data_IF_200833855247
#
_entry.id   IF_200833855247
#
_cell.length_a   1.000
_cell.length_b   1.000
_cell.length_c   1.000
_cell.angle_alpha   90.00
_cell.angle_beta   90.00
_cell.angle_gamma   90.00
#
_symmetry.space_group_name_H-M   'P 1'
#
loop_
_entity.id
_entity.type
_entity.pdbx_description
1 polymer ?
#
# COMPACT_ATOMS: atom_id res chain seq x y z
N UNK A 1 -62.23 8.14 -59.39
CA UNK A 1 -61.48 8.47 -57.98
C UNK A 1 -60.92 7.21 -57.80
N UNK A 2 -59.40 7.33 -57.86
CA UNK A 2 -58.45 6.76 -57.50
C UNK A 2 -58.21 6.73 -55.95
N UNK A 3 -57.84 5.79 -55.09
CA UNK A 3 -57.76 5.93 -54.05
C UNK A 3 -56.11 4.79 -53.90
N UNK A 4 -55.81 5.66 -53.56
CA UNK A 4 -53.86 5.00 -53.45
C UNK A 4 -53.50 4.83 -52.33
N UNK A 5 -53.46 3.37 -51.72
CA UNK A 5 -53.22 2.85 -50.44
C UNK A 5 -51.51 3.23 -50.53
N UNK A 6 -51.54 4.28 -49.32
CA UNK A 6 -49.90 4.23 -49.13
C UNK A 6 -49.59 3.20 -47.50
N UNK A 7 -49.11 2.41 -48.02
CA UNK A 7 -48.70 1.26 -47.03
C UNK A 7 -47.56 1.50 -46.14
N UNK A 8 -47.77 2.13 -44.92
CA UNK A 8 -46.62 2.43 -43.97
C UNK A 8 -45.84 1.19 -43.66
N UNK A 9 -44.58 0.82 -44.30
CA UNK A 9 -43.52 -0.67 -44.01
C UNK A 9 -42.86 0.66 -42.34
N UNK A 10 -43.53 -0.35 -41.08
CA UNK A 10 -42.66 0.30 -40.09
C UNK A 10 -41.57 -0.53 -40.08
N UNK A 11 -40.14 -0.44 -40.15
CA UNK A 11 -39.15 -1.27 -40.09
C UNK A 11 -38.74 -0.87 -38.52
N UNK A 12 -38.69 -1.97 -37.68
CA UNK A 12 -38.15 -1.76 -36.21
C UNK A 12 -36.65 -2.32 -36.54
N UNK A 13 -36.34 -1.85 -36.64
CA UNK A 13 -34.23 -1.75 -37.26
C UNK A 13 -33.82 -0.34 -36.43
N UNK A 14 -33.87 -0.32 -35.51
CA UNK A 14 -33.12 1.03 -34.86
C UNK A 14 -32.59 0.03 -33.56
N UNK A 15 -31.37 -0.16 -33.97
CA UNK A 15 -30.80 -0.97 -32.95
C UNK A 15 -30.12 0.31 -32.12
N UNK A 16 -30.56 0.04 -30.66
CA UNK A 16 -30.40 1.28 -29.98
C UNK A 16 -28.66 1.21 -29.53
N UNK A 17 -27.55 1.68 -30.21
CA UNK A 17 -26.44 1.64 -29.87
C UNK A 17 -26.81 2.94 -28.95
N UNK A 18 -26.79 1.90 -27.48
CA UNK A 18 -26.56 2.21 -26.11
C UNK A 18 -25.17 3.13 -25.80
N UNK A 19 -25.43 4.62 -25.54
CA UNK A 19 -24.67 5.34 -25.73
C UNK A 19 -23.62 4.76 -24.01
N UNK A 20 -22.41 4.39 -24.76
CA UNK A 20 -21.80 4.00 -23.57
C UNK A 20 -21.70 5.05 -22.23
N UNK A 21 -22.36 4.01 -21.20
CA UNK A 21 -22.79 4.77 -19.91
C UNK A 21 -20.70 5.73 -19.42
N UNK A 22 -20.89 6.38 -19.56
CA UNK A 22 -19.30 7.27 -19.12
C UNK A 22 -19.20 6.85 -17.73
N UNK A 23 -18.52 6.20 -17.14
CA UNK A 23 -18.13 5.84 -16.08
C UNK A 23 -16.84 6.68 -16.04
N UNK A 24 -16.52 7.05 -14.52
CA UNK A 24 -15.96 7.67 -13.87
C UNK A 24 -14.90 7.10 -12.37
N UNK A 25 -13.78 7.95 -12.24
CA UNK A 25 -12.74 7.53 -11.61
C UNK A 25 -13.67 7.55 -9.97
N UNK A 26 -14.82 8.12 -9.72
CA UNK A 26 -15.43 8.43 -8.50
C UNK A 26 -15.22 7.13 -7.26
N UNK A 27 -16.29 5.77 -8.36
CA UNK A 27 -16.48 4.69 -7.90
C UNK A 27 -15.62 3.89 -7.42
N UNK A 28 -13.94 3.98 -8.38
CA UNK A 28 -13.16 3.22 -7.58
C UNK A 28 -12.40 3.99 -6.34
N UNK A 29 -12.11 5.23 -6.53
CA UNK A 29 -11.44 5.99 -5.60
C UNK A 29 -12.50 6.09 -3.70
N UNK A 30 -13.89 5.74 -4.32
CA UNK A 30 -14.84 5.09 -3.07
C UNK A 30 -14.14 4.07 -2.63
N UNK A 31 -13.91 3.18 -3.26
CA UNK A 31 -13.68 1.58 -3.28
C UNK A 31 -12.26 1.23 -2.65
N UNK A 32 -11.61 1.98 -3.18
CA UNK A 32 -10.17 1.89 -2.56
C UNK A 32 -10.05 2.71 -1.11
N UNK A 33 -10.85 4.01 -1.15
CA UNK A 33 -10.96 4.61 -0.15
C UNK A 33 -11.48 3.59 1.01
N UNK A 34 -12.64 2.49 0.74
CA UNK A 34 -13.02 1.86 1.75
C UNK A 34 -12.31 0.74 2.02
N UNK A 35 -11.66 0.80 1.51
CA UNK A 35 -10.35 -0.26 1.49
C UNK A 35 -9.65 -0.09 2.98
N UNK A 36 -8.53 1.08 2.63
CA UNK A 36 -7.93 2.16 3.63
C UNK A 36 -8.82 1.77 5.05
N UNK A 37 -10.17 2.42 5.05
CA UNK A 37 -10.89 2.70 6.23
C UNK A 37 -10.79 0.98 6.81
N UNK A 38 -10.84 -0.25 6.45
CA UNK A 38 -10.77 -1.13 6.70
C UNK A 38 -9.77 -1.55 7.36
N UNK A 39 -8.53 -1.81 6.42
CA UNK A 39 -7.08 -1.65 6.92
C UNK A 39 -6.56 -0.85 8.17
N UNK A 40 -7.28 0.58 8.50
CA UNK A 40 -6.87 1.11 9.77
C UNK A 40 -7.88 0.48 10.76
N UNK A 41 -9.45 0.30 10.37
CA UNK A 41 -10.21 -0.31 11.16
C UNK A 41 -9.49 -1.55 12.24
N UNK A 42 -9.13 -3.00 11.39
CA UNK A 42 -8.16 -3.63 11.72
C UNK A 42 -7.26 -3.66 12.28
N UNK A 43 -6.31 -2.74 11.83
CA UNK A 43 -5.17 -2.50 12.61
C UNK A 43 -3.97 -2.93 12.21
N UNK A 44 -3.88 -3.28 10.17
CA UNK A 44 -3.15 -3.87 10.00
C UNK A 44 -1.71 -3.51 10.01
N UNK A 45 -1.33 -4.54 10.62
CA UNK A 45 0.24 -4.03 9.96
C UNK A 45 0.94 -3.57 8.57
N UNK A 46 1.99 -2.98 8.14
CA UNK A 46 1.79 -2.12 6.91
C UNK A 46 2.36 -3.65 6.02
N UNK A 47 3.24 -4.40 6.88
CA UNK A 47 3.48 -5.70 5.36
C UNK A 47 1.97 -6.56 4.95
N UNK A 48 1.33 -6.72 5.64
CA UNK A 48 -0.33 -7.17 5.44
C UNK A 48 -1.04 -6.44 4.57
N UNK A 49 -1.12 -5.11 5.17
CA UNK A 49 -1.93 -4.22 4.84
C UNK A 49 -1.75 -3.96 3.15
N UNK A 50 -0.17 -4.46 2.70
CA UNK A 50 0.22 -4.15 1.80
C UNK A 50 -0.21 -5.51 0.56
N UNK A 51 0.06 -6.38 1.14
CA UNK A 51 -0.71 -7.71 0.23
C UNK A 51 -2.36 -7.41 0.15
N UNK A 52 -2.69 -7.10 1.44
CA UNK A 52 -4.82 -6.69 0.94
C UNK A 52 -4.61 -6.07 -0.33
N UNK A 53 -3.99 -4.84 -0.15
CA UNK A 53 -3.82 -3.62 -1.21
C UNK A 53 -3.62 -4.61 -2.56
N UNK A 54 -2.26 -5.06 -2.57
CA UNK A 54 -2.21 -5.46 -4.06
C UNK A 54 -2.95 -6.67 -4.44
N UNK A 55 -3.32 -7.48 -3.69
CA UNK A 55 -4.37 -8.34 -4.63
C UNK A 55 -5.91 -7.92 -4.86
N UNK A 56 -6.15 -6.90 -4.11
CA UNK A 56 -7.61 -6.22 -4.24
C UNK A 56 -7.69 -5.20 -5.42
N UNK A 57 -6.38 -4.54 -5.59
CA UNK A 57 -6.41 -3.22 -6.89
C UNK A 57 -6.02 -4.76 -8.12
N UNK A 58 -5.06 -5.52 -7.92
CA UNK A 58 -4.89 -6.18 -8.99
C UNK A 58 -6.12 -6.99 -9.79
N UNK A 59 -6.95 -7.40 -8.95
CA UNK A 59 -8.57 -7.61 -9.22
C UNK A 59 -9.56 -6.57 -10.27
N UNK A 60 -9.26 -5.81 -9.46
CA UNK A 60 -9.94 -4.45 -10.39
C UNK A 60 -9.37 -4.08 -11.29
N UNK A 61 -8.21 -4.09 -11.29
CA UNK A 61 -7.26 -3.75 -12.78
C UNK A 61 -7.79 -5.08 -13.75
N UNK A 62 -7.85 -6.22 -13.54
CA UNK A 62 -7.21 -6.85 -14.65
C UNK A 62 -8.95 -7.57 -14.72
N UNK A 63 -9.76 -7.44 -14.17
CA UNK A 63 -11.11 -7.80 -14.80
C UNK A 63 -11.83 -6.47 -15.54
N UNK A 64 -10.66 -5.09 -15.12
CA UNK A 64 -11.34 -3.83 -15.65
C UNK A 64 -10.44 -3.87 -17.59
N UNK A 65 -9.30 -4.08 -17.37
CA UNK A 65 -8.68 -4.23 -18.49
C UNK A 65 -9.19 -3.99 -19.99
N UNK A 66 -10.45 -4.67 -20.09
CA UNK A 66 -10.56 -5.77 -21.13
C UNK A 66 -11.82 -4.15 -21.62
N UNK A 67 -11.98 -3.60 -21.09
CA UNK A 67 -12.35 -1.99 -21.54
C UNK A 67 -12.01 -1.39 -22.85
N UNK A 68 -10.33 -1.40 -22.56
CA UNK A 68 -9.58 -0.84 -24.13
C UNK A 68 -8.06 -2.09 -23.89
N UNK A 69 -8.55 -2.50 -24.47
CA UNK A 69 -7.10 -3.82 -24.82
C UNK A 69 -5.50 -3.07 -24.60
N UNK A 70 -5.42 -1.89 -24.94
CA UNK A 70 -4.54 -1.84 -24.88
C UNK A 70 -3.56 -1.51 -23.00
N UNK A 71 -4.32 -1.60 -22.58
CA UNK A 71 -3.88 -1.84 -21.03
C UNK A 71 -3.74 -3.05 -20.81
N UNK A 72 -2.07 -3.83 -20.92
CA UNK A 72 -1.50 -5.13 -20.97
C UNK A 72 -1.68 -5.55 -19.11
N UNK A 73 -1.81 -7.04 -19.58
CA UNK A 73 -2.54 -7.90 -18.03
C UNK A 73 -1.04 -7.21 -17.24
N UNK A 74 -1.38 -7.23 -16.38
CA UNK A 74 0.17 -7.04 -15.03
C UNK A 74 -0.06 -8.11 -14.51
N UNK A 75 -1.03 -9.45 -14.07
CA UNK A 75 -0.54 -10.52 -13.58
C UNK A 75 -0.24 -11.42 -14.50
N UNK A 76 0.26 -11.38 -15.99
CA UNK A 76 1.02 -12.06 -16.83
C UNK A 76 2.52 -11.64 -16.46
N UNK A 77 3.29 -10.41 -16.15
CA UNK A 77 4.09 -10.20 -15.88
C UNK A 77 4.50 -9.86 -14.42
N UNK A 78 3.67 -10.73 -13.59
CA UNK A 78 3.91 -11.31 -12.23
C UNK A 78 4.16 -12.45 -12.05
N UNK A 79 4.54 -12.90 -10.57
CA UNK A 79 5.20 -14.33 -10.62
C UNK A 79 3.83 -14.84 -9.72
N UNK A 80 3.64 -15.85 -10.43
CA UNK A 80 3.09 -17.18 -9.80
C UNK A 80 1.69 -17.13 -9.78
N UNK A 81 1.08 -15.99 -10.59
CA UNK A 81 -0.34 -15.97 -10.89
C UNK A 81 -1.00 -17.39 -11.90
N UNK A 82 -1.93 -17.73 -12.30
CA UNK A 82 -2.34 -18.48 -13.33
C UNK A 82 -2.97 -17.46 -14.43
N UNK A 83 -3.52 -18.17 -15.38
CA UNK A 83 -3.88 -17.11 -16.35
C UNK A 83 -5.07 -16.42 -16.00
N UNK A 84 -5.19 -15.22 -16.44
CA UNK A 84 -6.37 -14.81 -16.11
C UNK A 84 -7.44 -15.00 -16.97
N UNK A 85 -8.90 -15.64 -17.11
CA UNK A 85 -10.13 -15.75 -17.76
C UNK A 85 -10.18 -14.70 -18.45
N UNK A 86 -10.30 -14.79 -20.01
CA UNK A 86 -10.89 -13.67 -21.28
C UNK A 86 -12.01 -13.82 -20.75
N UNK A 87 -13.20 -12.39 -21.02
CA UNK A 87 -14.44 -13.16 -20.90
C UNK A 87 -14.97 -13.64 -21.90
N UNK A 88 -16.24 -13.97 -21.81
CA UNK A 88 -16.58 -15.12 -22.67
C UNK A 88 -17.20 -14.29 -24.23
N UNK A 89 -16.86 -14.81 -25.76
CA UNK A 89 -16.72 -14.67 -26.68
C UNK A 89 -18.49 -14.34 -27.08
N UNK A 90 -18.64 -12.93 -27.50
CA UNK A 90 -20.14 -13.11 -28.07
C UNK A 90 -20.84 -12.53 -26.63
N UNK A 91 -20.48 -12.17 -25.49
CA UNK A 91 -21.74 -11.51 -24.44
C UNK A 91 -20.95 -10.03 -24.36
N UNK A 92 -21.85 -9.36 -24.08
CA UNK A 92 -21.93 -7.49 -23.23
C UNK A 92 -21.33 -7.62 -22.00
N UNK A 93 -20.49 -6.53 -21.67
CA UNK A 93 -19.98 -6.69 -20.22
C UNK A 93 -19.58 -5.02 -19.97
N UNK A 94 -19.92 -4.94 -18.75
CA UNK A 94 -19.49 -3.59 -18.19
C UNK A 94 -18.34 -3.93 -17.26
N UNK A 95 -17.67 -3.56 -18.00
CA UNK A 95 -15.86 -3.93 -17.47
C UNK A 95 -15.67 -3.22 -16.37
N UNK A 96 -15.98 -1.93 -15.59
CA UNK A 96 -15.92 -1.38 -14.35
C UNK A 96 -16.68 -1.95 -13.49
N UNK A 97 -17.78 -2.63 -13.67
CA UNK A 97 -18.92 -3.38 -12.62
C UNK A 97 -18.08 -4.70 -12.26
N UNK A 98 -17.53 -5.06 -13.55
CA UNK A 98 -16.73 -6.62 -13.29
C UNK A 98 -15.38 -6.29 -12.51
N UNK A 99 -14.73 -5.24 -12.59
CA UNK A 99 -13.46 -4.57 -11.85
C UNK A 99 -14.34 -4.41 -10.39
N UNK A 100 -14.98 -3.97 -10.17
CA UNK A 100 -15.84 -3.83 -8.85
C UNK A 100 -15.73 -4.86 -8.44
N UNK A 101 -16.71 -5.61 -8.72
CA UNK A 101 -16.99 -7.12 -8.23
C UNK A 101 -15.91 -7.98 -7.58
N UNK A 102 -15.21 -7.80 -8.70
CA UNK A 102 -13.78 -8.81 -8.25
C UNK A 102 -12.82 -8.35 -7.45
N UNK A 103 -12.58 -6.57 -7.30
CA UNK A 103 -12.05 -5.87 -6.25
C UNK A 103 -12.76 -6.37 -4.61
N UNK A 104 -14.17 -6.30 -4.49
CA UNK A 104 -14.94 -6.09 -3.31
C UNK A 104 -14.62 -8.00 -3.06
N UNK A 105 -15.13 -8.65 -3.91
CA UNK A 105 -14.42 -10.38 -3.64
C UNK A 105 -13.34 -10.69 -2.81
N UNK A 106 -12.28 -10.21 -4.03
CA UNK A 106 -11.32 -10.46 -2.83
C UNK A 106 -10.56 -9.98 -1.77
N UNK A 107 -11.19 -8.23 -1.40
CA UNK A 107 -11.49 -7.66 -0.18
C UNK A 107 -11.76 -8.79 0.94
N UNK A 108 -13.17 -9.21 0.75
CA UNK A 108 -13.97 -9.89 1.74
C UNK A 108 -13.19 -10.92 2.08
N UNK A 109 -12.42 -11.71 1.08
CA UNK A 109 -11.57 -13.07 1.75
C UNK A 109 -10.17 -12.68 1.98
N UNK A 110 -9.67 -11.42 2.14
CA UNK A 110 -8.89 -10.93 2.69
C UNK A 110 -8.48 -10.13 4.20
N UNK A 111 -9.66 -9.69 4.40
CA UNK A 111 -10.35 -8.80 5.41
C UNK A 111 -11.12 -9.61 6.38
N UNK A 112 -11.14 -9.07 8.01
CA UNK A 112 -12.31 -9.93 8.67
C UNK A 112 -13.64 -9.06 8.91
N UNK A 113 -13.71 -7.69 8.72
CA UNK A 113 -15.15 -7.33 8.14
C UNK A 113 -16.15 -6.87 7.07
N UNK A 114 -16.42 -8.13 7.06
CA UNK A 114 -17.05 -8.38 5.68
C UNK A 114 -18.21 -7.64 5.36
N UNK A 115 -18.75 -7.10 6.24
CA UNK A 115 -20.28 -6.53 6.71
C UNK A 115 -20.04 -5.07 5.92
N UNK A 116 -18.89 -4.52 6.65
CA UNK A 116 -18.55 -3.19 5.74
C UNK A 116 -18.07 -3.28 4.54
N UNK A 117 -17.48 -4.43 4.01
CA UNK A 117 -17.28 -4.08 2.27
C UNK A 117 -18.40 -4.73 1.55
N UNK A 118 -19.14 -5.44 2.05
CA UNK A 118 -20.65 -5.79 1.60
C UNK A 118 -21.44 -4.73 1.37
N UNK A 119 -21.80 -3.85 2.32
CA UNK A 119 -22.35 -2.78 2.67
C UNK A 119 -22.06 -1.83 1.15
N UNK A 120 -20.66 -1.28 1.09
CA UNK A 120 -19.56 -0.47 -0.03
C UNK A 120 -20.18 -1.02 -1.35
N UNK A 121 -20.01 -2.54 -1.28
CA UNK A 121 -20.13 -2.82 -2.90
C UNK A 121 -21.57 -3.06 -3.56
N UNK A 122 -22.52 -3.04 -2.70
CA UNK A 122 -23.95 -2.87 -2.90
C UNK A 122 -24.45 -1.62 -3.38
N UNK A 123 -23.63 -0.47 -2.57
CA UNK A 123 -24.50 0.82 -2.61
C UNK A 123 -23.72 1.20 -4.26
N UNK A 124 -22.56 0.75 -4.24
CA UNK A 124 -21.49 0.90 -5.27
C UNK A 124 -21.85 0.12 -6.62
N UNK A 125 -21.85 -0.76 -6.45
CA UNK A 125 -22.77 -1.67 -7.68
C UNK A 125 -24.33 -1.25 -8.37
N UNK A 126 -25.10 -0.63 -7.04
CA UNK A 126 -26.41 -0.03 -7.82
C UNK A 126 -26.43 0.76 -8.19
N UNK A 127 -25.71 1.99 -7.93
CA UNK A 127 -25.37 3.16 -8.71
C UNK A 127 -24.88 2.74 -10.38
N UNK A 128 -24.25 1.62 -10.49
CA UNK A 128 -23.67 1.32 -11.66
C UNK A 128 -24.75 0.20 -12.66
N UNK A 129 -25.67 -0.25 -11.74
CA UNK A 129 -26.67 -1.11 -12.39
C UNK A 129 -27.63 0.12 -13.48
N UNK A 130 -27.69 1.40 -13.15
CA UNK A 130 -28.32 2.44 -13.50
C UNK A 130 -27.96 2.27 -15.66
N UNK A 131 -28.69 2.65 -16.42
CA UNK A 131 -28.55 2.70 -17.45
C UNK A 131 -27.54 1.39 -18.44
N UNK A 132 -27.73 -0.06 -17.71
CA UNK A 132 -27.26 -1.26 -18.31
C UNK A 132 -28.07 -2.14 -18.10
N UNK A 133 -28.74 -3.50 -18.93
CA UNK A 133 -29.45 -4.49 -19.02
C UNK A 133 -29.24 -4.93 -17.46
N UNK A 134 -29.74 -5.97 -17.49
CA UNK A 134 -29.59 -7.12 -16.33
C UNK A 134 -28.96 -7.99 -16.86
N UNK A 135 -29.03 -8.43 -18.46
CA UNK A 135 -28.14 -9.54 -18.80
C UNK A 135 -26.45 -9.45 -18.70
N UNK A 136 -26.21 -7.69 -18.91
CA UNK A 136 -25.09 -7.38 -18.80
C UNK A 136 -24.64 -6.81 -17.66
N UNK A 137 -25.33 -6.88 -16.25
CA UNK A 137 -25.37 -6.32 -15.44
C UNK A 137 -24.74 -8.13 -14.79
N UNK A 138 -25.43 -8.80 -14.86
CA UNK A 138 -25.27 -10.26 -14.43
C UNK A 138 -23.54 -11.19 -15.23
N UNK A 139 -24.19 -10.73 -16.10
CA UNK A 139 -22.56 -11.57 -16.98
C UNK A 139 -21.65 -10.60 -16.04
N UNK A 140 -21.61 -9.48 -16.09
CA UNK A 140 -20.28 -8.64 -15.41
C UNK A 140 -19.67 -9.27 -14.22
N UNK A 141 -21.12 -9.30 -13.21
CA UNK A 141 -20.79 -9.94 -11.98
C UNK A 141 -20.03 -11.05 -12.15
N UNK A 142 -20.44 -11.93 -12.95
CA UNK A 142 -19.88 -13.50 -12.91
C UNK A 142 -18.74 -13.44 -13.30
N UNK A 143 -18.46 -12.91 -14.68
CA UNK A 143 -17.13 -12.56 -14.87
C UNK A 143 -15.94 -11.42 -13.95
N UNK A 144 -16.28 -11.08 -12.87
CA UNK A 144 -15.60 -10.18 -11.83
C UNK A 144 -15.05 -11.37 -10.82
N UNK A 145 -16.41 -12.24 -10.55
CA UNK A 145 -15.80 -13.27 -9.92
C UNK A 145 -15.02 -14.50 -10.72
N UNK A 146 -14.88 -14.71 -11.88
CA UNK A 146 -14.31 -15.55 -12.25
C UNK A 146 -12.70 -14.99 -12.20
N UNK A 147 -12.66 -13.81 -12.43
CA UNK A 147 -11.09 -12.92 -12.10
C UNK A 147 -10.38 -12.79 -10.69
N UNK A 148 -11.56 -13.25 -9.67
CA UNK A 148 -11.24 -12.66 -8.44
C UNK A 148 -10.99 -13.65 -7.78
N UNK A 149 -11.38 -15.17 -8.30
CA UNK A 149 -10.96 -16.42 -8.47
C UNK A 149 -9.33 -16.87 -8.74
N UNK A 150 -9.14 -16.72 -9.86
CA UNK A 150 -7.78 -16.88 -10.31
C UNK A 150 -7.02 -15.74 -9.61
N UNK A 151 -7.18 -14.41 -9.02
CA UNK A 151 -6.24 -13.55 -8.13
C UNK A 151 -6.28 -14.29 -6.88
N UNK A 152 -7.17 -15.01 -6.29
CA UNK A 152 -7.01 -15.93 -4.74
C UNK A 152 -6.38 -17.14 -4.83
N UNK A 153 -6.33 -17.58 -6.03
CA UNK A 153 -5.39 -18.75 -6.43
C UNK A 153 -4.28 -18.61 -6.36
N UNK A 154 -3.83 -17.20 -6.81
CA UNK A 154 -2.23 -17.09 -6.44
C UNK A 154 -2.28 -16.47 -4.78
N UNK A 155 -2.77 -15.55 -4.02
CA UNK A 155 -2.86 -15.34 -2.88
C UNK A 155 -3.00 -16.14 -1.75
N UNK A 156 -3.45 -17.73 -2.07
CA UNK A 156 -3.85 -18.71 -1.14
C UNK A 156 -1.86 -19.39 -2.19
N UNK A 157 -1.19 -19.49 -2.38
CA UNK A 157 0.42 -19.95 -2.47
C UNK A 157 1.32 -18.82 -2.26
N UNK A 158 1.20 -17.59 -1.56
CA UNK A 158 1.97 -16.29 -1.63
C UNK A 158 3.11 -16.80 -0.09
N UNK A 159 2.83 -18.20 0.33
CA UNK A 159 3.37 -18.46 1.50
C UNK A 159 2.69 -17.62 3.08
N UNK A 160 1.73 -16.53 3.07
CA UNK A 160 1.23 -15.82 4.13
C UNK A 160 0.26 -16.95 5.03
N UNK A 161 -0.22 -18.13 4.67
CA UNK A 161 -0.65 -18.95 5.46
C UNK A 161 0.63 -20.16 6.25
N UNK A 162 1.60 -20.28 5.44
CA UNK A 162 2.69 -20.48 6.37
C UNK A 162 3.28 -20.19 7.36
N UNK A 163 3.38 -18.58 6.80
CA UNK A 163 4.51 -17.72 7.91
C UNK A 163 3.38 -17.29 9.48
N UNK A 164 2.09 -17.30 8.77
CA UNK A 164 1.39 -17.37 10.42
C UNK A 164 1.00 -18.49 10.86
N UNK A 165 1.38 -19.53 11.05
CA UNK A 165 1.71 -20.82 11.50
C UNK A 165 3.33 -21.41 12.05
N UNK A 166 4.18 -19.97 11.46
CA UNK A 166 5.33 -20.80 12.41
C UNK A 166 5.69 -20.35 13.83
N UNK A 167 6.43 -20.48 14.58
CA UNK A 167 6.66 -20.96 16.13
C UNK A 167 6.95 -19.14 15.98
N UNK A 168 6.76 -19.09 17.15
CA UNK A 168 6.81 -17.20 17.81
C UNK A 168 8.07 -16.67 17.90
N UNK A 169 8.76 -15.79 16.95
CA UNK A 169 9.68 -15.03 17.07
C UNK A 169 10.58 -14.69 18.43
N UNK A 170 11.21 -15.46 19.27
CA UNK A 170 12.41 -14.85 20.12
C UNK A 170 13.42 -13.69 19.37
N UNK A 171 13.37 -12.41 20.13
CA UNK A 171 14.71 -11.74 20.04
C UNK A 171 16.06 -12.11 21.10
N UNK A 172 16.76 -12.04 20.02
CA UNK A 172 18.04 -12.56 21.14
C UNK A 172 18.58 -11.09 22.29
N UNK A 173 19.58 -11.84 23.68
CA UNK A 173 20.09 -10.67 24.17
C UNK A 173 21.22 -10.34 23.84
N UNK A 174 21.69 -10.57 22.84
CA UNK A 174 22.56 -10.37 22.76
C UNK A 174 23.20 -8.34 22.46
N UNK A 175 24.12 -7.88 22.69
CA UNK A 175 23.93 -6.63 22.31
C UNK A 175 24.17 -5.93 21.14
N UNK A 176 23.41 -5.48 21.00
CA UNK A 176 23.40 -4.56 19.68
C UNK A 176 22.13 -4.86 18.95
N UNK A 177 21.35 -6.26 19.16
CA UNK A 177 20.32 -7.18 18.61
C UNK A 177 19.28 -6.12 19.36
N UNK A 178 17.86 -6.19 18.28
CA UNK A 178 16.80 -5.85 18.64
C UNK A 178 16.14 -6.64 20.07
N UNK A 179 15.40 -5.75 21.07
CA UNK A 179 14.70 -6.52 21.68
C UNK A 179 12.94 -6.05 21.55
N UNK A 180 12.38 -6.36 22.22
CA UNK A 180 11.04 -5.86 22.49
C UNK A 180 10.98 -4.32 23.45
N UNK A 181 10.30 -3.36 22.66
CA UNK A 181 10.76 -2.22 23.19
C UNK A 181 9.64 -1.08 24.07
N UNK A 182 9.43 -0.87 25.03
CA UNK A 182 9.04 0.16 25.68
C UNK A 182 7.60 0.85 24.93
N UNK A 183 7.02 1.46 25.24
CA UNK A 183 6.05 0.98 26.26
C UNK A 183 5.61 -0.61 26.58
N UNK A 184 4.79 -0.63 25.55
CA UNK A 184 4.07 -2.33 25.06
C UNK A 184 4.94 -3.49 25.37
N UNK A 185 6.11 -3.61 25.12
CA UNK A 185 6.83 -4.87 24.78
C UNK A 185 6.40 -5.71 23.99
N UNK A 186 5.61 -5.28 22.81
CA UNK A 186 4.74 -6.03 21.69
C UNK A 186 5.51 -6.93 20.94
N UNK A 187 5.35 -8.45 20.53
CA UNK A 187 5.80 -9.25 19.86
C UNK A 187 6.24 -8.92 18.56
N UNK A 188 7.28 -8.85 18.00
CA UNK A 188 7.80 -9.01 16.33
C UNK A 188 6.80 -8.79 15.34
N UNK A 189 6.37 -7.97 14.74
CA UNK A 189 5.57 -8.21 13.61
C UNK A 189 5.94 -8.20 12.04
N UNK A 190 5.26 -9.51 11.93
CA UNK A 190 5.63 -10.25 10.58
C UNK A 190 6.98 -10.44 10.65
N UNK A 191 7.57 -11.59 11.40
CA UNK A 191 9.26 -11.48 11.20
C UNK A 191 9.50 -12.76 10.97
N UNK A 192 8.54 -13.21 9.64
CA UNK A 192 8.99 -13.98 8.64
C UNK A 192 8.57 -13.94 7.32
N UNK A 193 7.73 -12.42 7.01
CA UNK A 193 7.47 -11.47 6.32
C UNK A 193 8.73 -11.54 5.01
N UNK A 194 9.74 -12.06 4.90
CA UNK A 194 10.70 -12.14 3.93
C UNK A 194 10.67 -13.63 3.17
N UNK A 195 9.47 -14.59 3.55
CA UNK A 195 9.17 -15.63 3.50
C UNK A 195 8.10 -15.81 2.22
N UNK A 196 7.50 -14.26 2.03
CA UNK A 196 6.51 -14.28 1.23
C UNK A 196 6.68 -14.56 -0.11
N UNK A 197 6.31 -15.19 -0.95
CA UNK A 197 6.78 -15.20 -2.35
C UNK A 197 6.84 -13.58 -3.05
N UNK A 198 7.47 -12.83 -3.99
CA UNK A 198 7.12 -11.40 -3.91
C UNK A 198 6.77 -11.61 -5.29
N UNK A 199 5.86 -10.71 -5.86
CA UNK A 199 5.21 -9.92 -7.38
C UNK A 199 5.98 -10.01 -8.88
N UNK A 200 7.40 -8.87 -7.77
CA UNK A 200 8.51 -9.02 -9.38
C UNK A 200 9.69 -9.23 -9.11
N UNK A 201 10.10 -8.89 -8.12
CA UNK A 201 11.25 -9.57 -7.34
C UNK A 201 11.61 -10.92 -7.66
N UNK A 202 12.91 -11.34 -7.57
CA UNK A 202 13.53 -12.98 -7.98
C UNK A 202 13.28 -13.39 -6.39
N UNK A 203 13.78 -12.77 -5.16
CA UNK A 203 14.10 -12.83 -3.53
C UNK A 203 14.19 -11.70 -3.02
N UNK A 204 13.15 -11.92 -2.14
CA UNK A 204 13.46 -10.96 -0.49
C UNK A 204 14.96 -10.45 -0.81
N UNK A 205 15.70 -11.41 -0.98
CA UNK A 205 16.84 -10.72 -0.76
C UNK A 205 18.08 -9.95 -2.09
N UNK A 206 16.99 -9.83 -2.77
CA UNK A 206 17.48 -9.23 -4.24
C UNK A 206 18.39 -7.64 -4.04
N UNK A 207 17.70 -7.26 -3.07
CA UNK A 207 18.20 -5.65 -3.31
C UNK A 207 18.62 -5.49 -1.49
N UNK A 208 19.15 -6.22 -1.06
CA UNK A 208 20.02 -6.33 0.08
C UNK A 208 21.05 -4.82 0.07
N UNK A 209 20.74 -4.03 1.31
CA UNK A 209 21.35 -2.66 1.29
C UNK A 209 22.92 -3.10 2.04
N UNK A 210 23.81 -2.14 2.05
CA UNK A 210 24.86 -2.39 3.06
C UNK A 210 24.53 -2.72 4.57
N UNK A 211 25.88 -2.98 4.98
CA UNK A 211 25.37 -3.34 6.42
C UNK A 211 25.40 -2.13 7.46
N UNK A 212 24.30 -2.22 8.58
CA UNK A 212 24.74 -1.08 9.25
C UNK A 212 25.77 -1.29 10.07
N UNK A 213 26.14 0.07 10.57
CA UNK A 213 27.58 0.37 11.83
C UNK A 213 27.52 -1.00 12.47
N UNK A 214 28.53 -1.57 12.95
CA UNK A 214 28.68 -3.02 14.30
C UNK A 214 28.10 -1.73 15.53
N UNK A 215 27.49 -2.08 15.95
CA UNK A 215 27.12 -2.19 17.76
C UNK A 215 28.82 -2.00 17.96
N UNK A 216 29.03 -0.85 18.89
CA UNK A 216 30.12 -0.39 19.79
C UNK A 216 29.48 0.63 20.68
N UNK A 217 30.18 0.44 21.75
CA UNK A 217 29.80 1.64 23.07
C UNK A 217 31.06 2.84 23.25
N UNK A 218 32.00 2.44 22.23
CA UNK A 218 33.31 3.73 21.70
C UNK A 218 33.10 4.66 21.16
N UNK A 219 32.96 5.63 21.67
CA UNK A 219 32.11 6.84 21.65
C UNK A 219 32.85 7.43 20.24
N UNK A 220 34.11 6.88 19.75
CA UNK A 220 34.61 7.42 18.24
C UNK A 220 34.00 6.48 16.80
N UNK A 221 33.26 5.25 17.48
CA UNK A 221 32.71 4.64 16.67
C UNK A 221 31.34 5.19 15.67
N UNK A 222 31.68 4.67 14.62
CA UNK A 222 30.33 5.28 13.73
C UNK A 222 28.72 5.14 14.36
N UNK A 223 28.33 3.54 15.29
CA UNK A 223 27.40 3.46 16.14
C UNK A 223 26.88 4.57 17.09
N UNK A 224 28.41 4.95 17.97
CA UNK A 224 27.94 5.76 18.85
C UNK A 224 27.52 7.23 18.16
N UNK A 225 28.15 7.37 16.99
CA UNK A 225 27.70 8.85 16.54
C UNK A 225 26.48 9.03 15.85
N UNK A 226 26.03 7.91 15.35
CA UNK A 226 24.60 7.68 14.48
C UNK A 226 23.27 7.89 16.09
N UNK A 227 23.79 7.11 17.09
CA UNK A 227 23.28 6.96 18.59
C UNK A 227 22.79 8.10 19.22
N UNK A 228 24.34 8.85 19.66
CA UNK A 228 24.43 10.38 19.78
C UNK A 228 23.68 11.74 18.82
N UNK A 229 23.74 11.14 17.87
CA UNK A 229 22.95 12.25 16.58
C UNK A 229 21.43 11.87 16.93
N UNK A 230 20.63 10.95 17.21
CA UNK A 230 19.20 10.75 17.36
C UNK A 230 19.36 11.33 18.75
N UNK A 231 19.98 10.95 19.37
CA UNK A 231 19.79 11.94 21.27
C UNK A 231 19.66 13.28 20.93
N UNK A 232 20.35 13.78 20.82
CA UNK A 232 20.39 15.29 20.30
C UNK A 232 19.73 15.80 19.08
N UNK A 233 19.56 15.42 18.24
CA UNK A 233 18.12 15.80 17.03
C UNK A 233 16.69 15.77 18.24
N UNK A 234 16.54 14.60 18.74
CA UNK A 234 15.32 14.93 19.63
C UNK A 234 15.41 15.78 20.59
N UNK A 235 16.44 16.18 21.37
CA UNK A 235 16.58 17.23 22.55
C UNK A 235 16.15 18.61 21.62
N UNK A 236 16.48 18.75 20.42
CA UNK A 236 16.04 20.40 20.00
C UNK A 236 15.11 20.34 18.95
N UNK A 237 14.83 19.61 18.82
CA UNK A 237 13.60 19.36 17.75
C UNK A 237 12.63 20.71 16.81
N UNK A 238 12.63 21.57 16.05
CA UNK A 238 11.86 22.07 15.87
C UNK A 238 10.40 22.56 15.50
N UNK A 239 9.65 23.59 15.94
CA UNK A 239 8.05 22.82 15.64
C UNK A 239 8.09 22.59 13.64
N UNK A 240 8.71 23.20 13.09
CA UNK A 240 8.35 21.98 12.01
C UNK A 240 9.23 20.79 11.72
N UNK A 241 10.04 19.91 12.41
CA UNK A 241 10.44 18.73 12.43
C UNK A 241 9.45 17.56 13.06
N UNK A 242 9.20 18.35 14.58
CA UNK A 242 8.16 17.68 15.10
C UNK A 242 6.49 17.48 14.05
N UNK A 243 6.18 18.78 13.45
CA UNK A 243 5.15 18.62 12.39
C UNK A 243 5.36 17.37 11.25
N UNK A 244 6.75 17.42 10.73
CA UNK A 244 6.86 16.26 9.60
C UNK A 244 7.23 15.18 10.71
N UNK A 245 7.10 14.92 11.66
CA UNK A 245 7.19 13.46 12.36
C UNK A 245 6.07 12.71 12.42
N UNK A 246 5.27 14.03 12.97
CA UNK A 246 3.49 13.75 13.78
C UNK A 246 3.17 13.52 12.59
N UNK A 247 2.96 13.72 11.29
CA UNK A 247 2.44 14.11 9.88
C UNK A 247 2.87 12.41 8.86
N UNK A 248 4.15 12.17 8.98
CA UNK A 248 5.05 10.65 8.60
C UNK A 248 4.37 9.37 9.77
N UNK A 249 3.91 9.85 10.92
CA UNK A 249 3.67 8.98 12.07
C UNK A 249 2.66 7.77 11.56
N UNK A 250 2.83 7.31 10.41
CA UNK A 250 1.90 6.12 9.91
C UNK A 250 2.63 4.85 10.61
N UNK A 251 1.69 4.73 12.27
CA UNK A 251 2.04 3.70 12.75
C UNK A 251 0.29 3.01 13.37
N UNK A 252 0.53 2.24 12.49
CA UNK A 252 -1.06 1.21 12.92
C UNK A 252 -1.05 1.15 14.74
N UNK A 253 0.53 0.29 15.10
CA UNK A 253 0.43 0.10 16.08
C UNK A 253 0.51 1.14 17.56
N UNK A 254 0.20 2.04 16.97
CA UNK A 254 0.52 3.08 18.05
C UNK A 254 -0.97 3.40 19.24
N UNK A 255 -0.38 3.28 20.20
CA UNK A 255 -1.20 3.04 21.45
C UNK A 255 -1.45 4.47 22.44
N UNK A 256 -2.39 4.45 23.23
CA UNK A 256 -2.64 6.24 24.49
C UNK A 256 -2.64 5.11 25.29
N UNK A 257 -2.43 5.89 26.35
CA UNK A 257 -2.62 5.16 27.53
C UNK A 257 -3.59 6.55 28.12
N UNK A 258 -5.04 5.78 28.76
CA UNK A 258 -5.62 7.09 29.89
C UNK A 258 -5.87 6.07 31.04
N UNK A 259 -5.31 6.34 32.57
CA UNK A 259 -4.94 5.67 33.42
C UNK A 259 -5.17 3.86 32.97
N UNK A 260 -5.49 3.07 33.44
CA UNK A 260 -5.60 1.68 33.11
C UNK A 260 -6.08 0.68 32.07
N UNK A 261 -6.57 2.09 31.24
CA UNK A 261 -6.83 2.11 29.83
C UNK A 261 -5.99 1.88 28.49
N UNK A 262 -5.76 0.93 27.91
CA UNK A 262 -5.29 1.07 26.27
C UNK A 262 -6.07 1.49 25.09
N UNK A 263 -5.54 2.74 24.43
CA UNK A 263 -6.45 3.09 23.01
C UNK A 263 -5.99 2.51 21.85
N UNK A 264 -5.79 1.62 20.45
CA UNK A 264 -5.32 2.09 19.64
C UNK A 264 -5.96 3.13 18.86
N UNK A 265 -4.90 3.73 18.54
CA UNK A 265 -4.82 5.19 17.77
C UNK A 265 -5.42 5.29 16.38
N UNK A 266 -5.35 3.97 16.13
CA UNK A 266 -6.33 3.44 14.70
C UNK A 266 -6.04 4.99 13.40
N UNK A 267 -4.44 4.36 13.37
CA UNK A 267 -3.88 5.73 12.44
C UNK A 267 -3.86 5.11 10.91
N UNK A 268 -3.52 5.00 10.14
CA UNK A 268 -3.47 4.73 8.42
C UNK A 268 -1.69 3.96 8.81
N UNK A 269 -1.50 2.85 7.93
CA UNK A 269 -0.21 2.68 7.42
C UNK A 269 0.75 2.86 6.67
N UNK A 270 1.51 3.42 6.16
CA UNK A 270 2.27 3.70 5.40
C UNK A 270 2.06 3.72 3.70
N UNK A 271 1.93 2.51 3.65
CA UNK A 271 1.14 1.67 2.66
C UNK A 271 -0.58 2.78 2.25
N UNK A 272 -1.46 3.16 3.22
CA UNK A 272 -3.01 3.42 2.96
C UNK A 272 -2.49 4.73 2.94
N UNK A 273 -1.81 5.52 3.17
CA UNK A 273 -0.87 7.00 3.15
C UNK A 273 -1.02 6.98 1.71
N UNK A 274 0.15 6.38 1.17
CA UNK A 274 0.77 6.37 -0.20
C UNK A 274 -0.39 5.51 -1.12
N UNK A 275 -1.52 5.00 -0.93
CA UNK A 275 -2.47 4.85 -1.76
C UNK A 275 -3.64 6.10 -2.09
N UNK A 276 -3.40 7.11 -0.86
CA UNK A 276 -4.75 8.27 -0.87
C UNK A 276 -3.45 9.08 -1.82
N UNK A 277 -2.49 9.39 -1.61
CA UNK A 277 -1.25 10.08 -2.79
C UNK A 277 -2.05 9.86 -3.89
N UNK A 278 -1.91 8.61 -3.90
CA UNK A 278 -2.14 8.30 -5.32
C UNK A 278 -3.68 8.30 -5.85
N UNK A 279 -4.51 8.75 -4.92
CA UNK A 279 -5.89 8.88 -5.24
C UNK A 279 -6.28 10.50 -5.91
N UNK A 280 -5.71 11.08 -4.89
CA UNK A 280 -5.31 12.49 -4.73
C UNK A 280 -4.67 12.67 -6.46
N UNK A 281 -3.25 12.55 -6.91
CA UNK A 281 -2.83 12.59 -7.84
C UNK A 281 -3.33 12.27 -9.15
N UNK A 282 -4.13 11.15 -8.75
CA UNK A 282 -5.23 10.67 -9.76
C UNK A 282 -6.73 11.39 -10.15
N UNK A 283 -6.77 12.08 -9.06
CA UNK A 283 -7.94 13.23 -9.21
C UNK A 283 -7.47 14.24 -9.97
N UNK A 284 -6.15 14.92 -9.34
CA UNK A 284 -6.09 16.01 -9.91
C UNK A 284 -5.78 16.15 -11.81
N UNK A 285 -5.41 14.95 -11.90
CA UNK A 285 -5.15 14.50 -13.60
C UNK A 285 -6.36 14.60 -14.14
N UNK A 286 -7.49 14.17 -13.54
CA UNK A 286 -8.73 13.80 -14.01
C UNK A 286 -8.38 12.08 -14.45
N UNK A 287 -8.05 11.43 -13.99
CA UNK A 287 -7.57 10.52 -14.69
C UNK A 287 -9.23 9.56 -14.88
N UNK A 288 -8.97 8.31 -16.27
CA UNK A 288 -10.57 7.63 -15.69
C UNK A 288 -10.52 6.94 -14.97
N UNK A 289 -10.90 6.04 -15.01
CA UNK A 289 -11.44 4.74 -13.90
C UNK A 289 -9.92 3.57 -14.34
N UNK A 290 -9.79 3.61 -15.58
CA UNK A 290 -8.89 2.55 -15.96
C UNK A 290 -7.71 2.67 -15.37
N UNK A 291 -7.18 4.07 -16.04
CA UNK A 291 -5.96 4.83 -15.29
C UNK A 291 -5.85 4.85 -14.05
N UNK A 292 -6.96 4.73 -12.86
CA UNK A 292 -6.71 4.93 -12.04
C UNK A 292 -6.68 3.90 -11.18
N UNK A 293 -7.61 2.86 -12.14
CA UNK A 293 -7.14 1.25 -11.55
C UNK A 293 -5.79 0.47 -11.51
N UNK A 294 -5.17 1.46 -12.63
CA UNK A 294 -3.92 0.62 -12.81
C UNK A 294 -3.03 1.51 -12.01
N UNK A 295 -2.73 2.59 -12.00
CA UNK A 295 -2.35 3.21 -11.28
C UNK A 295 -2.38 2.93 -9.40
N UNK A 296 -3.20 2.82 -8.55
CA UNK A 296 -3.61 1.88 -7.28
C UNK A 296 -2.93 0.01 -7.26
N UNK A 297 -3.02 -0.32 -8.72
CA UNK A 297 -2.65 -1.77 -8.97
C UNK A 297 -0.87 -1.37 -9.05
N UNK A 298 -0.21 -0.77 -9.90
CA UNK A 298 1.02 -0.30 -9.86
C UNK A 298 1.41 -0.24 -8.49
N UNK A 299 0.96 0.63 -7.62
CA UNK A 299 1.57 1.70 -6.30
C UNK A 299 1.58 0.24 -5.29
N UNK A 300 0.74 -0.85 -5.43
CA UNK A 300 0.03 -1.78 -4.36
C UNK A 300 0.89 -2.53 -4.34
N UNK A 301 1.46 -3.24 -6.03
CA UNK A 301 2.56 -4.09 -6.26
C UNK A 301 3.74 -3.51 -6.01
N UNK A 302 4.02 -2.42 -6.20
CA UNK A 302 5.58 -1.73 -5.45
C UNK A 302 6.03 -2.15 -3.73
N UNK A 303 4.71 -1.52 -3.40
CA UNK A 303 4.78 -1.98 -1.89
C UNK A 303 4.71 -2.94 -1.18
N UNK A 304 3.53 -4.10 -2.22
CA UNK A 304 4.70 -5.32 -1.47
C UNK A 304 6.01 -5.56 -1.34
N UNK A 305 6.29 -5.77 -2.57
CA UNK A 305 7.61 -6.24 -2.76
C UNK A 305 8.74 -5.59 -1.91
N UNK A 306 8.10 -4.01 -1.99
CA UNK A 306 8.91 -3.02 -1.24
C UNK A 306 9.17 -3.51 0.63
N UNK A 307 7.91 -4.17 1.29
CA UNK A 307 7.51 -4.59 2.66
C UNK A 307 8.52 -5.81 2.40
N UNK A 308 8.16 -6.98 1.67
CA UNK A 308 8.92 -8.23 1.44
C UNK A 308 10.95 -7.64 1.64
N UNK A 309 11.21 -7.02 0.86
CA UNK A 309 12.69 -6.70 0.76
C UNK A 309 13.40 -6.30 2.45
N UNK A 310 12.47 -4.70 2.84
CA UNK A 310 12.66 -4.14 4.20
C UNK A 310 12.38 -5.21 5.05
N UNK A 311 11.43 -6.33 5.16
CA UNK A 311 11.50 -6.91 6.68
C UNK A 311 12.46 -8.28 6.06
N UNK A 312 12.83 -8.32 5.03
CA UNK A 312 14.46 -9.99 4.68
C UNK A 312 15.56 -8.39 5.58
N UNK A 313 15.34 -7.93 5.23
CA UNK A 313 17.03 -7.38 6.08
C UNK A 313 16.62 -6.73 7.56
N UNK A 314 15.28 -6.08 8.04
CA UNK A 314 15.00 -6.43 9.35
C UNK A 314 15.33 -7.77 10.07
N UNK A 315 15.34 -8.57 9.65
CA UNK A 315 15.13 -9.88 10.84
C UNK A 315 16.57 -10.28 10.44
N UNK A 316 17.13 -9.79 9.25
CA UNK A 316 18.62 -10.95 8.89
C UNK A 316 19.87 -9.56 9.68
N UNK A 317 19.24 -8.49 9.84
CA UNK A 317 19.90 -8.14 10.65
C UNK A 317 20.30 -7.91 11.89
N UNK A 318 18.50 -7.84 12.91
CA UNK A 318 18.22 -8.02 13.68
C UNK A 318 18.49 -6.71 14.62
N UNK A 319 18.52 -5.37 14.15
CA UNK A 319 19.42 -4.50 14.41
C UNK A 319 18.52 -3.36 15.66
N UNK A 320 19.72 -3.30 16.78
CA UNK A 320 19.01 -2.66 18.06
C UNK A 320 17.84 -1.22 18.28
N UNK A 321 17.33 -1.03 18.63
CA UNK A 321 16.07 0.38 18.61
C UNK A 321 17.06 1.52 19.14
N UNK A 322 17.17 3.18 18.33
CA UNK A 322 16.99 4.10 19.64
C UNK A 322 16.82 4.08 21.08
N UNK A 323 15.98 3.56 21.24
CA UNK A 323 15.89 3.78 22.56
C UNK A 323 16.08 2.58 23.54
N UNK A 324 16.74 1.33 23.04
CA UNK A 324 17.21 0.84 23.26
C UNK A 324 18.83 0.64 23.96
N UNK A 325 19.29 1.37 23.02
CA UNK A 325 20.92 1.82 22.55
C UNK A 325 21.08 2.98 23.65
N UNK A 326 20.28 3.97 23.40
CA UNK A 326 20.19 5.42 24.10
C UNK A 326 19.84 5.07 25.66
N UNK A 327 18.59 4.21 26.25
CA UNK A 327 18.40 4.16 27.84
C UNK A 327 19.91 2.86 28.30
N UNK A 328 20.33 2.22 27.67
CA UNK A 328 21.74 1.36 28.05
C UNK A 328 22.99 1.88 27.91
N UNK A 329 23.03 3.31 26.88
CA UNK A 329 24.51 3.31 26.88
C UNK A 329 24.65 4.78 27.14
N UNK A 330 23.84 5.79 27.37
CA UNK A 330 23.74 7.30 27.38
C UNK A 330 22.69 7.95 28.57
N UNK A 331 21.39 7.38 28.82
CA UNK A 331 19.92 8.56 29.11
C UNK A 331 19.08 7.30 29.12
N UNK A 332 19.22 6.35 30.56
CA UNK A 332 17.89 5.68 30.82
C UNK A 332 16.84 6.40 31.13
N UNK A 333 16.60 7.52 30.90
CA UNK A 333 14.87 8.08 30.98
C UNK A 333 14.71 9.00 29.45
N UNK A 334 15.70 8.73 28.80
CA UNK A 334 15.10 8.99 27.34
C UNK A 334 13.79 8.18 27.03
N UNK A 335 13.13 9.29 25.90
CA UNK A 335 12.13 8.75 25.30
C UNK A 335 12.18 9.17 24.09
N UNK A 336 11.68 8.20 22.81
CA UNK A 336 11.65 9.20 20.99
C UNK A 336 10.49 10.09 20.93
N UNK A 337 10.71 10.75 20.90
CA UNK A 337 9.28 11.73 19.88
C UNK A 337 7.59 10.62 19.59
N UNK A 338 8.39 9.74 19.01
CA UNK A 338 7.58 8.70 18.52
C UNK A 338 7.67 7.76 19.02
N UNK A 339 5.92 7.27 19.19
CA UNK A 339 6.28 5.12 19.76
C UNK A 339 7.07 4.52 18.79
N UNK A 340 8.45 4.04 19.27
CA UNK A 340 9.00 2.31 18.48
C UNK A 340 8.56 1.57 18.20
N UNK A 341 7.91 1.46 16.97
CA UNK A 341 7.11 0.16 16.52
C UNK A 341 8.07 -1.18 16.68
N UNK A 342 7.37 -2.08 16.95
CA UNK A 342 7.54 -3.46 17.23
C UNK A 342 8.28 -4.29 16.22
N UNK A 343 9.57 -3.63 15.95
CA UNK A 343 10.08 -4.86 14.89
C UNK A 343 11.78 -4.14 14.66
N UNK A 344 12.49 -4.76 14.62
CA UNK A 344 14.31 -4.34 14.16
C UNK A 344 14.22 -3.38 13.33
N UNK A 345 15.31 -2.30 13.79
CA UNK A 345 15.37 -1.31 13.28
C UNK A 345 16.52 -0.85 11.74
N UNK A 346 16.87 -1.63 11.15
CA UNK A 346 17.67 -1.46 10.13
C UNK A 346 16.75 -2.42 8.92
N UNK A 347 16.35 -2.32 7.41
CA UNK A 347 16.22 -0.76 7.18
C UNK A 347 14.84 0.09 7.62
N UNK A 348 14.96 1.32 7.75
CA UNK A 348 13.31 1.97 7.80
C UNK A 348 12.35 1.53 6.90
N UNK A 349 11.30 1.10 7.21
CA UNK A 349 9.99 0.71 6.52
C UNK A 349 9.36 1.80 5.80
N UNK A 350 9.69 2.84 6.56
CA UNK A 350 8.96 4.33 5.80
C UNK A 350 10.10 4.74 4.55
N UNK A 351 11.55 4.41 4.64
CA UNK A 351 12.36 5.07 3.44
C UNK A 351 12.34 3.72 2.76
N UNK A 352 12.11 2.72 2.80
CA UNK A 352 11.81 1.44 1.62
C UNK A 352 10.71 2.12 1.27
N UNK A 353 9.49 1.56 1.51
CA UNK A 353 8.22 2.28 0.71
C UNK A 353 7.75 2.73 0.02
N UNK A 354 8.19 3.94 0.61
CA UNK A 354 8.25 5.75 0.25
C UNK A 354 8.93 5.58 -0.61
N UNK A 355 10.17 5.55 -1.02
CA UNK A 355 11.56 5.59 -2.03
C UNK A 355 10.92 4.59 -3.25
N UNK A 356 10.33 3.42 -3.16
CA UNK A 356 9.82 2.45 -3.79
C UNK A 356 7.91 2.83 -4.84
N UNK A 357 7.50 3.30 -3.89
CA UNK A 357 6.39 4.25 -4.61
C UNK A 357 6.76 5.10 -5.02
N UNK A 358 7.40 6.13 -4.58
CA UNK A 358 7.84 7.82 -5.13
C UNK A 358 8.59 7.55 -6.74
N UNK A 359 9.12 6.63 -6.66
CA UNK A 359 9.78 6.33 -8.41
C UNK A 359 8.70 5.65 -9.23
N UNK A 360 7.06 4.61 -8.96
CA UNK A 360 6.52 4.48 -9.31
C UNK A 360 5.18 5.12 -9.89
N UNK A 361 5.10 6.39 -8.85
CA UNK A 361 4.29 7.39 -9.13
C UNK A 361 5.18 8.42 -9.73
N UNK A 362 5.92 9.21 -10.16
CA UNK A 362 6.81 9.67 -10.68
C UNK A 362 6.99 9.21 -12.49
N UNK A 363 6.86 7.67 -12.46
CA UNK A 363 6.55 6.92 -14.12
C UNK A 363 5.31 7.16 -14.09
N UNK A 364 4.40 6.98 -13.64
CA UNK A 364 2.83 7.08 -13.51
C UNK A 364 2.60 8.76 -14.25
N UNK A 365 2.48 9.59 -12.99
CA UNK A 365 2.47 10.78 -13.65
C UNK A 365 3.19 12.11 -13.97
N UNK A 366 4.56 11.52 -13.90
CA UNK A 366 6.02 12.48 -14.33
C UNK A 366 6.70 12.67 -12.98
N UNK A 367 7.81 13.46 -13.84
CA UNK A 367 8.44 14.53 -12.53
C UNK A 367 8.30 15.57 -12.65
N UNK A 368 8.46 16.02 -11.59
CA UNK A 368 8.04 17.10 -10.71
C UNK A 368 6.51 17.65 -10.58
N UNK A 369 5.52 16.40 -10.36
CA UNK A 369 4.52 16.23 -10.13
C UNK A 369 4.09 17.00 -8.18
N UNK A 370 3.99 18.31 -8.67
CA UNK A 370 3.29 19.00 -7.21
C UNK A 370 2.03 18.93 -6.85
N UNK A 371 1.53 18.77 -5.79
CA UNK A 371 0.60 17.87 -4.84
C UNK A 371 0.28 18.72 -3.59
N UNK A 372 -0.74 18.96 -3.49
CA UNK A 372 -1.12 19.07 -1.42
C UNK A 372 -1.85 17.65 -0.97
N UNK A 373 -1.48 17.25 0.37
CA UNK A 373 -1.88 15.83 1.10
C UNK A 373 -2.65 16.53 1.99
N UNK A 374 -3.91 16.02 2.21
CA UNK A 374 -4.74 16.53 3.44
C UNK A 374 -4.90 14.74 3.99
N UNK A 375 -5.03 13.82 3.82
CA UNK A 375 -4.69 12.86 4.28
C UNK A 375 -5.22 12.81 5.59
N UNK A 376 -3.83 13.10 6.31
CA UNK A 376 -3.91 13.05 7.74
C UNK A 376 -4.22 14.05 8.59
N UNK A 377 -5.39 15.27 7.65
CA UNK A 377 -6.15 16.14 8.55
C UNK A 377 -6.75 15.52 9.61
N UNK A 378 -7.72 14.70 9.14
CA UNK A 378 -8.82 13.99 10.20
C UNK A 378 -7.57 13.21 11.48
N UNK A 379 -6.72 12.99 11.20
CA UNK A 379 -6.09 11.64 12.68
C UNK A 379 -4.99 12.60 13.20
N UNK A 380 -4.48 13.98 13.09
CA UNK A 380 -3.23 14.86 13.21
C UNK A 380 -3.39 16.45 13.14
N UNK A 381 -4.73 16.94 12.36
CA UNK A 381 -5.18 18.08 11.92
C UNK A 381 -3.71 18.74 10.80
N UNK A 382 -2.81 18.13 9.86
CA UNK A 382 -1.78 18.91 9.27
C UNK A 382 -2.59 18.32 7.88
N UNK A 383 -2.02 19.27 6.94
CA UNK A 383 -2.11 18.94 5.59
C UNK A 383 -0.38 19.22 5.36
N UNK A 384 0.00 18.92 4.12
CA UNK A 384 1.16 19.38 3.23
C UNK A 384 1.62 19.22 1.97
N UNK A 385 2.24 20.13 1.66
CA UNK A 385 2.53 20.20 0.25
C UNK A 385 3.47 20.33 -0.35
N UNK A 386 3.69 19.08 -1.85
CA UNK A 386 5.20 18.64 -2.09
C UNK A 386 5.50 19.47 -3.51
N UNK A 387 6.31 19.45 -3.87
CA UNK A 387 6.50 19.63 -5.41
C UNK A 387 6.63 18.31 -5.92
N UNK A 388 6.38 17.40 -5.46
CA UNK A 388 7.22 16.17 -6.04
C UNK A 388 7.40 14.77 -5.28
N UNK A 389 6.28 13.84 -6.06
CA UNK A 389 6.32 12.89 -5.27
C UNK A 389 7.87 11.81 -4.52
N UNK A 390 9.02 12.34 -5.25
CA UNK A 390 10.54 12.09 -4.63
C UNK A 390 10.80 12.78 -3.40
N UNK A 391 10.23 14.39 -3.66
CA UNK A 391 9.90 14.99 -2.01
C UNK A 391 9.58 14.77 -0.98
N UNK A 392 8.30 14.13 -1.41
CA UNK A 392 7.56 13.80 -0.06
C UNK A 392 8.10 12.42 0.08
N UNK A 393 8.62 11.98 -0.42
CA UNK A 393 9.14 10.40 -0.26
C UNK A 393 10.76 10.80 0.89
N UNK A 394 11.61 12.02 0.41
CA UNK A 394 12.70 12.30 1.34
C UNK A 394 12.39 12.73 2.70
N UNK A 395 10.93 13.76 2.56
CA UNK A 395 10.52 13.82 3.50
C UNK A 395 10.01 12.76 4.87
N UNK A 396 9.68 11.63 4.57
CA UNK A 396 9.15 10.82 4.82
C UNK A 396 10.26 9.96 5.52
N UNK A 397 11.41 9.54 5.07
CA UNK A 397 12.42 9.23 5.06
C UNK A 397 13.28 9.96 6.28
N UNK A 398 13.20 11.35 6.63
CA UNK A 398 13.66 12.61 7.02
C UNK A 398 12.81 12.37 9.05
N UNK A 399 11.56 12.33 8.45
CA UNK A 399 10.43 11.91 9.57
C UNK A 399 11.19 11.26 10.70
N UNK A 400 11.57 9.76 10.41
CA UNK A 400 11.93 8.89 11.43
C UNK A 400 13.31 9.24 12.17
N UNK A 401 13.86 9.90 11.74
CA UNK A 401 15.02 10.39 12.65
C UNK A 401 14.38 11.55 13.30
N UNK A 402 13.54 12.95 13.31
CA UNK A 402 12.71 13.29 14.15
C UNK A 402 12.14 12.89 14.84
N UNK A 403 11.45 11.57 14.59
CA UNK A 403 10.66 10.71 15.63
C UNK A 403 11.66 10.48 16.80
N UNK A 404 12.69 10.09 16.59
CA UNK A 404 13.94 9.10 17.42
C UNK A 404 13.36 7.86 17.29
N UNK A 405 13.21 6.96 15.97
CA UNK A 405 12.84 5.91 16.61
C UNK A 405 14.04 5.28 15.21
N UNK A 406 14.63 5.78 14.55
CA UNK A 406 15.45 5.66 13.47
C UNK A 406 16.93 5.96 13.69
N UNK A 407 18.03 5.24 13.47
CA UNK A 407 19.77 5.82 12.95
C UNK A 407 19.82 6.35 11.40
N UNK A 408 20.31 7.38 11.17
CA UNK A 408 20.69 7.79 9.55
C UNK A 408 21.11 6.89 8.76
N UNK A 409 21.55 5.81 8.84
CA UNK A 409 22.10 4.86 8.02
C UNK A 409 20.89 3.91 7.66
N UNK A 410 19.93 3.61 8.54
CA UNK A 410 18.91 2.97 7.77
C UNK A 410 18.09 3.53 7.39
N UNK A 411 17.62 4.60 7.64
CA UNK A 411 16.74 5.87 6.86
C UNK A 411 17.56 5.96 5.10
N UNK A 412 18.55 6.39 5.30
CA UNK A 412 19.72 7.01 3.61
C UNK A 412 19.66 5.61 3.22
N UNK A 413 20.35 4.64 4.04
CA UNK A 413 20.23 3.13 3.48
C UNK A 413 19.14 2.13 2.49
N UNK A 414 17.76 2.95 3.83
CA UNK A 414 16.52 2.37 3.35
C UNK A 414 16.15 2.97 1.93
N UNK A 415 16.08 4.20 2.13
CA UNK A 415 16.14 5.31 0.94
C UNK A 415 16.88 4.69 -0.44
N UNK A 416 17.90 4.22 -0.25
CA UNK A 416 18.50 3.59 -1.77
C UNK A 416 18.23 2.38 -1.95
N UNK A 417 17.77 1.73 -0.82
CA UNK A 417 17.21 0.44 -1.10
C UNK A 417 16.05 0.55 -1.92
N UNK A 418 15.33 1.18 -1.44
CA UNK A 418 14.11 1.68 -2.23
C UNK A 418 14.13 1.84 -3.63
N UNK A 419 15.26 2.84 -3.80
CA UNK A 419 14.79 3.31 -5.11
C UNK A 419 15.48 2.39 -6.02
N UNK A 420 16.59 1.73 -5.20
CA UNK A 420 17.25 0.64 -6.34
C UNK A 420 15.60 -0.70 -6.67
N UNK A 421 15.23 -0.98 -6.04
CA UNK A 421 13.57 -1.73 -5.77
C UNK A 421 12.55 -0.71 -7.06
N UNK A 422 12.22 0.47 -6.57
CA UNK A 422 11.48 1.10 -7.56
C UNK A 422 11.79 1.02 -8.84
N UNK A 423 13.09 1.47 -9.55
CA UNK A 423 13.77 1.67 -10.66
C UNK A 423 13.84 0.06 -11.59
N UNK A 424 13.94 -0.95 -10.64
CA UNK A 424 13.70 -2.27 -11.13
C UNK A 424 12.47 -2.41 -11.52
N UNK A 425 11.49 -2.38 -10.16
CA UNK A 425 9.80 -2.47 -10.75
C UNK A 425 9.72 -1.79 -11.90
N UNK A 426 9.61 -0.55 -11.99
CA UNK A 426 9.47 0.87 -13.33
C UNK A 426 9.88 -0.33 -14.57
N UNK A 427 11.20 -0.51 -14.86
CA UNK A 427 12.14 -0.92 -15.67
C UNK A 427 11.37 -2.58 -15.92
N UNK A 428 10.91 -2.92 -15.32
CA UNK A 428 9.99 -4.69 -15.52
C UNK A 428 8.36 -4.47 -15.96
N UNK A 429 7.91 -3.52 -15.14
CA UNK A 429 6.56 -3.44 -15.77
C UNK A 429 6.05 -2.90 -16.75
N UNK A 430 5.51 -3.47 -18.02
CA UNK A 430 4.65 -2.68 -18.95
C UNK A 430 2.95 -2.19 -18.65
N UNK A 431 3.28 -0.79 -18.45
CA UNK A 431 2.09 0.30 -18.68
C UNK A 431 1.77 0.96 -19.44
N UNK A 432 0.58 1.02 -19.64
CA UNK A 432 0.08 2.19 -20.30
C UNK A 432 0.39 3.85 -20.36
#
# INVERSE_FOLDING_TARGET
LLILLVACNSNPDKSASGALVKRDADLVHQSVRRLNDIVIYEIFSPPVASRVYSYSTLALYEAGRWSDTSYPSLTSQLRGFPAIPAPDAGKNYDFQVAGIKAFFTVVKKLTFTKDSSRVTEEAVLAKMKEGISDEVYEASLAYGEKVSEAIWQRATKDNYKEIQGMARYTPSDKPGEWKNTTPDYLDAVQPFWSKMVPLVMDSSSQFKPVRPPAFSTDKGSAFYKEMKEVYDTTKVLTDEQKTIARYWDDNPAAVTYKGHMMFANKKPSPGGHWMNITALSSQKVKHDWMQASQAYALVAVSMFDAFISCWDEKYRSAYVRPVTAINENMDKNWQPFLQTPPFPEYTSGHSVASATIAAMLTKIFGDNFAFTDDYEVPYVGISRSFPSFIKASEEACMSRLYGGIHFRSAIMNGRQQGRNLGAFIVGKLQIR
#
